data_IF_201561987046
#
_entry.id   IF_201561987046
#
_cell.length_a   1.000
_cell.length_b   1.000
_cell.length_c   1.000
_cell.angle_alpha   90.00
_cell.angle_beta   90.00
_cell.angle_gamma   90.00
#
_symmetry.space_group_name_H-M   'P 1'
#
loop_
_entity.id
_entity.type
_entity.pdbx_description
1 polymer ?
#
# COMPACT_ATOMS: atom_id res chain seq x y z
N UNK A 1 6.49 31.75 -26.60
CA UNK A 1 6.50 31.29 -25.03
C UNK A 1 5.90 29.71 -25.48
N UNK A 2 7.08 28.68 -25.48
CA UNK A 2 6.68 27.46 -26.04
C UNK A 2 6.47 26.22 -24.66
N UNK A 3 4.58 26.46 -24.67
CA UNK A 3 4.55 25.41 -23.97
C UNK A 3 4.17 24.46 -24.24
N UNK A 4 5.39 23.21 -24.42
CA UNK A 4 5.45 21.90 -24.53
C UNK A 4 4.92 21.14 -23.13
N UNK A 5 3.26 21.32 -23.44
CA UNK A 5 2.54 20.50 -22.19
C UNK A 5 2.61 19.19 -22.71
N UNK A 6 3.63 18.37 -21.92
CA UNK A 6 3.89 17.22 -22.06
C UNK A 6 2.69 16.23 -21.98
N UNK A 7 2.62 15.94 -22.83
CA UNK A 7 1.15 15.22 -23.11
C UNK A 7 1.21 13.36 -22.36
N UNK A 8 2.05 12.87 -22.56
CA UNK A 8 2.34 12.10 -21.73
C UNK A 8 1.82 11.65 -20.43
N UNK A 9 1.18 10.44 -19.88
CA UNK A 9 0.78 10.34 -18.77
C UNK A 9 2.28 9.66 -18.12
N UNK A 10 2.68 10.37 -17.09
CA UNK A 10 3.62 10.11 -16.37
C UNK A 10 3.86 9.06 -14.55
N UNK A 11 4.63 8.11 -14.57
CA UNK A 11 4.27 7.49 -13.44
C UNK A 11 4.61 8.30 -12.47
N UNK A 12 3.38 8.02 -10.95
CA UNK A 12 3.68 9.51 -10.32
C UNK A 12 4.81 9.46 -9.92
N UNK A 13 5.37 8.19 -9.09
CA UNK A 13 6.70 8.18 -8.37
C UNK A 13 6.49 9.25 -7.45
N UNK A 14 8.01 9.15 -6.98
CA UNK A 14 7.78 9.72 -5.35
C UNK A 14 7.42 11.41 -5.48
N UNK A 15 7.41 11.64 -6.10
CA UNK A 15 6.62 13.52 -6.43
C UNK A 15 5.60 13.45 -5.33
N UNK A 16 5.46 14.94 -4.84
CA UNK A 16 4.93 15.15 -3.71
C UNK A 16 2.92 15.17 -4.07
N UNK A 17 2.37 14.45 -3.51
CA UNK A 17 1.05 14.29 -3.85
C UNK A 17 0.08 15.57 -3.31
N UNK A 18 -0.81 15.80 -3.61
CA UNK A 18 -1.74 16.91 -2.96
C UNK A 18 -2.94 15.81 -2.71
N UNK A 19 -3.70 16.86 -1.70
CA UNK A 19 -4.94 16.30 -1.35
C UNK A 19 -5.59 15.38 -2.22
N UNK A 20 -6.17 16.54 -3.62
CA UNK A 20 -6.79 16.29 -4.92
C UNK A 20 -6.11 14.75 -5.52
N UNK A 21 -5.24 14.56 -5.65
CA UNK A 21 -4.48 13.57 -6.23
C UNK A 21 -4.76 12.51 -5.18
N UNK A 22 -4.55 12.68 -4.03
CA UNK A 22 -4.80 11.30 -2.94
C UNK A 22 -6.18 10.86 -3.61
N UNK A 23 -6.82 11.58 -3.34
CA UNK A 23 -8.59 11.02 -3.95
C UNK A 23 -8.35 10.99 -5.45
N UNK A 24 -7.74 11.50 -5.99
CA UNK A 24 -7.98 10.85 -7.35
C UNK A 24 -7.24 9.49 -7.62
N UNK A 25 -6.33 8.91 -7.18
CA UNK A 25 -5.79 7.49 -6.61
C UNK A 25 -6.78 6.66 -5.85
N UNK A 26 -7.52 7.06 -4.89
CA UNK A 26 -8.50 6.62 -4.34
C UNK A 26 -9.79 6.22 -5.47
N UNK A 27 -9.98 7.37 -6.03
CA UNK A 27 -11.39 6.56 -7.03
C UNK A 27 -11.06 5.95 -8.10
N UNK A 28 -9.05 6.29 -8.62
CA UNK A 28 -8.94 4.91 -10.08
C UNK A 28 -8.65 3.76 -9.14
N UNK A 29 -8.56 3.61 -8.26
CA UNK A 29 -8.22 1.96 -7.38
C UNK A 29 -9.95 1.13 -7.05
N UNK A 30 -10.79 2.49 -6.83
CA UNK A 30 -12.19 2.45 -6.55
C UNK A 30 -12.46 1.44 -7.92
N UNK A 31 -12.39 2.40 -8.95
CA UNK A 31 -13.40 2.01 -10.05
C UNK A 31 -12.26 0.68 -10.91
N UNK A 32 -11.41 0.58 -10.39
CA UNK A 32 -10.34 -0.55 -11.15
C UNK A 32 -11.27 -1.98 -9.96
N UNK A 33 -11.44 -1.83 -8.83
CA UNK A 33 -11.44 -3.32 -8.23
C UNK A 33 -13.23 -3.53 -8.52
N UNK A 34 -14.11 -2.24 -8.93
CA UNK A 34 -15.31 -2.39 -9.52
C UNK A 34 -15.17 -2.78 -10.34
N UNK A 35 -14.44 -3.04 -11.57
CA UNK A 35 -14.49 -3.52 -12.73
C UNK A 35 -14.45 -5.24 -12.68
N UNK A 36 -12.71 -5.31 -11.26
CA UNK A 36 -12.55 -6.91 -11.64
C UNK A 36 -13.97 -7.82 -10.45
N UNK A 37 -14.94 -7.06 -9.92
CA UNK A 37 -16.18 -7.67 -9.48
C UNK A 37 -16.50 -8.71 -10.22
N UNK A 38 -16.00 -10.00 -9.84
CA UNK A 38 -16.72 -11.24 -10.93
C UNK A 38 -15.87 -11.49 -11.64
N UNK A 39 -14.63 -11.03 -12.10
CA UNK A 39 -13.77 -11.51 -12.79
C UNK A 39 -13.14 -12.47 -12.23
N UNK A 40 -12.76 -13.62 -13.58
CA UNK A 40 -12.11 -15.14 -12.55
C UNK A 40 -10.69 -15.11 -14.06
N UNK A 41 -9.80 -15.75 -13.13
CA UNK A 41 -8.65 -16.20 -14.30
C UNK A 41 -8.25 -17.48 -13.62
N UNK A 42 -8.01 -18.74 -14.36
CA UNK A 42 -6.85 -19.62 -14.27
C UNK A 42 -5.90 -19.48 -13.22
N UNK A 43 -5.13 -18.34 -13.51
CA UNK A 43 -3.61 -18.13 -12.88
C UNK A 43 -4.06 -17.08 -11.62
N UNK A 44 -5.28 -17.27 -11.26
CA UNK A 44 -5.64 -15.67 -10.25
C UNK A 44 -4.69 -16.55 -9.06
N UNK A 45 -4.04 -17.66 -8.93
CA UNK A 45 -4.27 -18.27 -7.49
C UNK A 45 -2.69 -18.69 -7.74
N UNK A 46 -1.62 -18.28 -7.44
CA UNK A 46 -0.10 -18.37 -7.30
C UNK A 46 0.78 -17.52 -6.07
N UNK A 47 1.66 -18.57 -6.00
CA UNK A 47 2.42 -17.89 -4.74
C UNK A 47 3.34 -16.30 -5.10
N UNK A 48 2.98 -15.38 -4.50
CA UNK A 48 3.87 -14.18 -4.62
C UNK A 48 4.36 -13.48 -2.85
N UNK A 49 5.66 -13.80 -3.05
CA UNK A 49 6.80 -13.22 -1.89
C UNK A 49 5.76 -12.26 -1.73
N UNK A 50 5.52 -10.79 -2.09
CA UNK A 50 4.43 -9.69 -1.39
C UNK A 50 3.48 -9.60 -1.46
N UNK A 51 2.44 -10.93 -1.64
CA UNK A 51 1.17 -10.78 -1.16
C UNK A 51 1.06 -10.37 0.27
N UNK A 52 0.43 -9.52 0.67
CA UNK A 52 0.24 -8.86 2.13
C UNK A 52 -0.82 -10.19 2.54
N UNK A 53 -1.14 -11.29 2.44
CA UNK A 53 -1.40 -12.18 3.28
C UNK A 53 -0.38 -12.67 3.97
N UNK A 54 0.71 -13.00 3.19
CA UNK A 54 1.79 -13.96 3.26
C UNK A 54 2.71 -12.74 4.25
N UNK A 55 2.40 -11.74 5.32
CA UNK A 55 3.00 -10.45 5.93
C UNK A 55 3.89 -11.83 6.91
N UNK A 56 2.89 -12.65 8.03
CA UNK A 56 3.88 -12.95 9.23
C UNK A 56 5.39 -13.91 8.44
N UNK A 57 5.08 -14.38 7.03
CA UNK A 57 6.40 -14.57 6.87
C UNK A 57 7.84 -13.53 6.94
N UNK A 58 7.63 -12.21 6.80
CA UNK A 58 8.74 -11.67 6.91
C UNK A 58 9.38 -11.76 8.41
N UNK A 59 9.13 -12.63 9.25
CA UNK A 59 9.85 -12.67 10.64
C UNK A 59 10.76 -12.45 9.96
N UNK A 60 10.99 -13.91 9.46
CA UNK A 60 12.20 -14.29 8.47
C UNK A 60 13.11 -13.43 7.64
N UNK A 61 12.58 -12.25 7.85
CA UNK A 61 13.65 -11.12 6.67
C UNK A 61 14.10 -10.02 8.30
N UNK A 62 13.53 -9.92 8.99
CA UNK A 62 13.78 -9.14 10.25
C UNK A 62 15.25 -8.78 10.76
N UNK A 63 15.84 -10.31 10.49
CA UNK A 63 17.65 -10.21 10.77
C UNK A 63 18.47 -9.44 9.35
N UNK A 64 17.88 -9.04 8.40
CA UNK A 64 18.32 -8.33 7.52
C UNK A 64 18.38 -6.76 8.10
N UNK A 65 17.74 -6.26 8.77
CA UNK A 65 17.73 -5.19 9.45
C UNK A 65 18.96 -4.53 10.23
N UNK A 66 19.02 -3.01 10.23
CA UNK A 66 20.72 -2.98 10.61
C UNK A 66 21.28 -2.54 11.95
N UNK A 67 19.66 -1.94 12.45
CA UNK A 67 19.32 -1.27 13.89
C UNK A 67 18.83 -2.50 14.50
N UNK A 68 18.64 -2.58 15.89
CA UNK A 68 17.78 -3.01 17.13
C UNK A 68 16.42 -2.28 17.06
N UNK A 69 16.46 -1.34 16.91
CA UNK A 69 15.29 -0.29 16.94
C UNK A 69 14.36 -0.86 15.29
N UNK A 70 15.22 -0.75 14.61
CA UNK A 70 14.49 -1.08 13.31
C UNK A 70 13.85 -2.32 13.12
N UNK A 71 14.30 -3.12 14.15
CA UNK A 71 13.61 -5.10 14.23
C UNK A 71 12.58 -4.82 14.59
N UNK A 72 12.54 -4.05 16.21
CA UNK A 72 11.96 -3.78 17.19
C UNK A 72 10.57 -3.09 16.46
N UNK A 73 10.44 -1.85 15.90
CA UNK A 73 9.63 -1.33 14.63
C UNK A 73 9.10 -2.37 13.76
N UNK A 74 9.94 -2.82 13.20
CA UNK A 74 9.31 -4.15 12.05
C UNK A 74 8.41 -5.38 12.73
N UNK A 75 8.78 -5.42 13.63
CA UNK A 75 8.14 -6.72 14.76
C UNK A 75 6.73 -6.08 15.35
N UNK A 76 6.96 -4.88 15.91
CA UNK A 76 5.56 -4.49 16.31
C UNK A 76 4.37 -4.56 15.21
N UNK A 77 4.67 -3.78 14.10
CA UNK A 77 4.39 -3.73 12.50
C UNK A 77 3.43 -4.99 12.32
N UNK A 78 4.29 -6.39 12.35
CA UNK A 78 3.77 -7.29 11.74
C UNK A 78 2.54 -8.45 13.41
N UNK A 79 3.37 -7.99 14.46
CA UNK A 79 2.46 -8.51 15.60
C UNK A 79 1.25 -7.74 15.53
N UNK A 80 0.88 -6.49 15.03
CA UNK A 80 -0.79 -5.79 14.88
C UNK A 80 -0.95 -6.62 13.75
N UNK A 81 -0.66 -6.63 12.95
CA UNK A 81 -0.96 -7.41 11.30
C UNK A 81 -1.47 -9.03 11.67
N UNK A 82 -0.62 -9.70 12.58
CA UNK A 82 -1.12 -10.91 12.89
C UNK A 82 -2.59 -10.76 13.94
N UNK A 83 -2.39 -9.80 15.06
CA UNK A 83 -3.33 -9.36 16.02
C UNK A 83 -4.90 -9.36 15.32
N UNK A 84 -4.59 -8.07 14.75
CA UNK A 84 -5.69 -7.50 13.92
C UNK A 84 -6.23 -8.07 12.19
N UNK A 85 -5.37 -8.87 11.84
CA UNK A 85 -5.63 -8.96 9.82
C UNK A 85 -5.74 -10.33 10.49
N UNK A 86 -4.90 -11.65 10.76
CA UNK A 86 -5.24 -12.51 10.42
C UNK A 86 -6.74 -13.54 11.13
N UNK A 87 -6.72 -13.00 11.93
CA UNK A 87 -8.02 -13.83 12.49
C UNK A 87 -9.17 -13.31 11.57
N UNK A 88 -9.06 -12.57 11.07
CA UNK A 88 -10.53 -11.55 9.88
C UNK A 88 -9.94 -12.11 8.77
N UNK A 89 -8.93 -12.51 7.96
CA UNK A 89 -8.73 -12.41 6.46
C UNK A 89 -9.57 -13.25 6.02
N UNK A 90 -9.42 -14.48 6.00
CA UNK A 90 -11.05 -15.09 5.70
C UNK A 90 -12.24 -15.03 5.64
N UNK A 91 -12.81 -14.02 6.20
CA UNK A 91 -14.12 -13.03 6.14
C UNK A 91 -13.68 -11.84 5.45
N UNK A 92 -12.99 -11.40 5.34
CA UNK A 92 -12.55 -10.14 4.28
C UNK A 92 -13.37 -10.29 2.79
N UNK A 93 -13.82 -9.20 1.99
CA UNK A 93 -14.16 -9.49 0.33
C UNK A 93 -13.02 -9.66 -0.28
N UNK A 94 -13.03 -10.74 -0.82
CA UNK A 94 -12.01 -10.93 -1.87
C UNK A 94 -12.30 -10.95 -3.07
N UNK A 95 -11.29 -10.68 -4.38
CA UNK A 95 -11.09 -10.81 -5.36
C UNK A 95 -10.02 -10.51 -6.21
N UNK A 96 -10.66 -10.65 -7.61
CA UNK A 96 -9.02 -10.58 -8.07
C UNK A 96 -8.33 -9.00 -8.19
N UNK A 97 -7.24 -8.52 -7.64
CA UNK A 97 -6.70 -7.47 -7.14
C UNK A 97 -5.44 -7.11 -8.09
N UNK A 98 -4.95 -6.01 -8.10
CA UNK A 98 -3.33 -5.51 -9.12
C UNK A 98 -2.50 -6.09 -8.28
N UNK A 99 -2.70 -5.93 -6.51
CA UNK A 99 -1.47 -6.72 -5.43
C UNK A 99 -0.13 -5.75 -5.71
N UNK A 100 -0.24 -4.99 -6.29
CA UNK A 100 1.36 -3.76 -6.59
C UNK A 100 0.27 -2.46 -7.13
N UNK A 101 -0.79 -1.94 -6.22
CA UNK A 101 -0.77 -0.59 -7.00
C UNK A 101 -0.43 0.53 -6.44
N UNK A 102 0.75 1.08 -6.54
CA UNK A 102 1.66 1.56 -5.47
C UNK A 102 1.55 2.83 -6.67
N UNK A 103 2.74 3.91 -6.66
CA UNK A 103 3.01 5.11 -6.88
C UNK A 103 3.54 4.94 -8.41
N UNK A 104 4.85 3.86 -8.28
CA UNK A 104 5.02 3.83 -9.64
C UNK A 104 4.57 3.21 -10.49
N UNK A 105 3.26 2.31 -10.41
CA UNK A 105 2.57 2.17 -11.29
C UNK A 105 0.96 2.31 -12.12
N UNK A 106 1.43 3.99 -11.18
CA UNK A 106 -0.21 4.45 -11.17
C UNK A 106 0.65 6.02 -12.76
N UNK A 107 0.11 5.98 -13.60
CA UNK A 107 0.40 7.19 -14.50
C UNK A 107 -1.00 8.34 -14.09
N UNK A 108 -0.07 9.42 -13.66
CA UNK A 108 -0.65 10.64 -13.16
C UNK A 108 -0.51 11.70 -14.61
N UNK A 109 -1.19 12.95 -14.40
CA UNK A 109 -1.73 14.28 -15.06
C UNK A 109 -1.14 14.80 -13.57
N UNK A 110 -1.20 16.51 -13.76
CA UNK A 110 -1.40 17.07 -12.59
C UNK A 110 -1.67 16.87 -11.59
N UNK A 111 -3.52 16.32 -11.54
CA UNK A 111 -4.48 16.45 -10.74
C UNK A 111 -5.31 15.16 -11.00
N UNK A 112 -5.10 14.26 -11.76
CA UNK A 112 -5.79 12.78 -11.91
C UNK A 112 -4.62 11.94 -12.15
N UNK A 113 -5.23 10.66 -11.67
CA UNK A 113 -4.77 9.88 -12.10
C UNK A 113 -5.55 9.05 -13.48
N UNK A 114 -4.12 8.50 -14.18
CA UNK A 114 -4.97 8.49 -16.13
C UNK A 114 -4.85 6.89 -16.43
N UNK A 115 -4.30 6.17 -15.31
CA UNK A 115 -4.05 4.94 -15.92
C UNK A 115 -3.45 4.33 -14.74
N UNK A 116 -3.34 2.88 -14.85
CA UNK A 116 -2.69 1.71 -14.19
C UNK A 116 -1.82 0.66 -15.12
N UNK A 117 -0.92 0.65 -14.97
CA UNK A 117 0.33 -0.41 -15.22
C UNK A 117 0.60 -1.60 -14.76
N UNK A 118 1.37 -2.47 -15.27
CA UNK A 118 2.20 -3.34 -14.44
C UNK A 118 1.24 -4.24 -13.67
N UNK A 119 0.42 -5.12 -14.46
CA UNK A 119 -0.88 -6.27 -13.94
C UNK A 119 0.06 -7.61 -13.99
N UNK A 120 1.50 -7.38 -14.11
CA UNK A 120 2.57 -8.74 -13.25
C UNK A 120 2.10 -9.46 -11.92
N UNK A 121 2.00 -9.29 -10.99
CA UNK A 121 1.53 -9.81 -9.57
C UNK A 121 0.11 -9.96 -9.24
N UNK A 122 -0.81 -9.60 -10.44
CA UNK A 122 -2.51 -9.78 -9.92
C UNK A 122 -2.34 -11.19 -9.25
N UNK A 123 -3.51 -11.22 -8.14
CA UNK A 123 -3.75 -12.52 -7.78
C UNK A 123 -5.48 -12.10 -7.21
N UNK A 124 -6.08 -13.71 -6.20
CA UNK A 124 -6.84 -13.40 -5.75
C UNK A 124 -6.44 -13.01 -4.39
N UNK A 125 -6.91 -12.42 -3.75
CA UNK A 125 -6.94 -11.88 -2.24
C UNK A 125 -8.01 -10.63 -2.08
N UNK A 126 -8.09 -10.43 -0.34
CA UNK A 126 -8.68 -9.07 0.14
C UNK A 126 -8.55 -7.98 -0.49
N UNK A 127 -9.94 -7.26 -1.26
CA UNK A 127 -9.58 -5.68 -2.25
C UNK A 127 -9.22 -4.77 -1.07
N UNK A 128 -9.06 -4.90 -0.13
CA UNK A 128 -9.02 -3.58 1.02
C UNK A 128 -7.19 -3.84 0.98
N UNK A 129 -6.50 -4.78 0.47
CA UNK A 129 -5.19 -5.19 0.41
C UNK A 129 -4.66 -4.37 -0.63
N UNK A 130 -5.29 -3.78 -2.28
CA UNK A 130 -4.70 -2.92 -2.65
C UNK A 130 -4.78 -1.09 -2.33
N UNK A 131 -5.92 -1.34 -1.27
CA UNK A 131 -5.73 0.30 -0.84
C UNK A 131 -4.88 0.18 0.61
N UNK A 132 -4.56 -0.44 1.27
CA UNK A 132 -3.58 -0.62 1.91
C UNK A 132 -1.82 -0.07 1.28
N UNK A 133 -1.97 -1.36 0.09
CA UNK A 133 -0.57 -0.63 -0.24
C UNK A 133 -0.87 1.00 -0.70
N UNK A 134 -1.74 1.31 -1.30
CA UNK A 134 -1.57 2.56 -2.21
C UNK A 134 -1.16 3.35 -1.12
N UNK A 135 -2.35 3.51 0.28
CA UNK A 135 -2.01 4.94 1.57
C UNK A 135 -0.66 4.44 1.82
N UNK A 136 -0.23 3.17 2.25
CA UNK A 136 1.27 2.92 2.36
C UNK A 136 1.78 4.05 2.30
N UNK A 137 1.99 4.09 1.07
CA UNK A 137 2.83 5.09 0.33
C UNK A 137 3.09 6.92 0.58
N UNK A 138 1.89 7.13 1.33
CA UNK A 138 1.85 8.17 1.66
C UNK A 138 2.02 8.40 3.15
N UNK A 139 2.51 7.51 3.63
CA UNK A 139 2.94 7.86 4.93
C UNK A 139 4.79 7.81 4.76
N UNK A 140 5.08 7.69 3.62
CA UNK A 140 6.37 7.91 3.44
C UNK A 140 6.39 9.40 2.52
N UNK A 141 5.69 9.50 1.86
CA UNK A 141 6.30 10.40 0.84
C UNK A 141 5.52 11.62 0.89
N UNK A 142 4.27 11.22 2.04
CA UNK A 142 3.26 12.45 2.40
C UNK A 142 3.87 13.89 3.03
N UNK A 143 3.40 14.96 3.02
CA UNK A 143 3.44 15.96 3.21
C UNK A 143 2.63 16.32 4.64
N UNK A 144 1.21 15.28 4.08
CA UNK A 144 -0.22 15.47 4.93
C UNK A 144 -0.45 14.10 5.51
N UNK A 145 0.28 13.42 6.32
CA UNK A 145 0.23 12.05 5.84
C UNK A 145 -1.25 11.48 5.97
N UNK A 146 -2.20 11.52 6.80
CA UNK A 146 -3.21 11.51 7.43
C UNK A 146 -4.05 12.04 6.30
N UNK A 147 -3.93 13.42 6.45
CA UNK A 147 -5.16 13.88 5.27
C UNK A 147 -5.20 13.44 3.71
N UNK A 148 -4.11 12.96 3.72
CA UNK A 148 -3.36 11.93 2.25
C UNK A 148 -3.99 10.73 1.76
N UNK A 149 -4.07 10.27 3.32
CA UNK A 149 -5.03 8.70 3.49
C UNK A 149 -6.37 8.97 3.67
N UNK A 150 -6.86 9.78 4.64
CA UNK A 150 -8.31 9.60 4.37
C UNK A 150 -8.76 10.34 3.14
N UNK A 151 -7.65 10.98 2.21
CA UNK A 151 -8.03 11.46 0.83
C UNK A 151 -8.30 10.39 -0.45
N UNK A 152 -7.59 9.20 0.32
CA UNK A 152 -7.42 7.94 -0.91
C UNK A 152 -8.60 7.31 -0.48
N UNK A 153 -8.54 6.98 1.06
CA UNK A 153 -10.04 6.15 1.97
C UNK A 153 -11.50 6.92 1.59
N UNK A 154 -11.38 8.02 0.95
CA UNK A 154 -12.83 8.47 0.94
C UNK A 154 -13.03 8.88 -0.95
N UNK A 155 -11.74 8.69 -1.87
CA UNK A 155 -12.17 8.45 -3.07
C UNK A 155 -12.06 7.02 -3.27
N UNK A 156 -11.48 6.53 -2.88
CA UNK A 156 -12.22 4.85 -2.73
C UNK A 156 -13.49 4.53 -2.82
N UNK A 157 -13.64 5.20 -1.41
CA UNK A 157 -15.32 4.72 -0.98
C UNK A 157 -16.52 5.20 -1.83
N UNK A 158 -16.05 6.13 -2.83
CA UNK A 158 -17.08 6.42 -3.51
C UNK A 158 -17.73 5.74 -4.43
N UNK A 159 -16.82 5.20 -5.08
CA UNK A 159 -16.96 3.52 -5.79
C UNK A 159 -17.38 2.23 -4.85
N UNK A 160 -16.77 1.82 -3.87
CA UNK A 160 -16.84 0.60 -3.11
C UNK A 160 -17.10 1.36 -1.54
N UNK A 161 -18.41 0.68 -0.90
CA UNK A 161 -18.30 1.00 0.09
C UNK A 161 -17.54 -0.47 0.86
N UNK A 162 -16.66 -0.19 1.89
CA UNK A 162 -15.55 -1.00 2.59
C UNK A 162 -16.68 -0.84 4.06
N UNK A 163 -16.83 -2.48 4.78
CA UNK A 163 -17.32 -2.67 6.09
C UNK A 163 -16.52 -2.25 6.75
N UNK A 164 -16.83 -2.28 8.05
CA UNK A 164 -16.16 -1.82 9.69
C UNK A 164 -14.97 -2.94 9.82
N UNK A 165 -15.00 -4.15 9.25
CA UNK A 165 -13.87 -4.48 9.71
C UNK A 165 -12.58 -4.63 8.76
N UNK A 166 -12.67 -4.39 7.47
CA UNK A 166 -11.75 -3.87 6.17
C UNK A 166 -11.27 -2.52 6.88
N UNK A 167 -12.44 -1.58 6.93
CA UNK A 167 -11.90 -0.53 7.68
C UNK A 167 -10.08 -0.15 9.04
N UNK A 168 -10.94 -1.31 10.01
CA UNK A 168 -10.27 -1.70 11.23
C UNK A 168 -8.89 -2.77 10.79
N UNK A 169 -8.60 -2.85 9.22
CA UNK A 169 -7.96 -3.87 9.29
C UNK A 169 -6.58 -2.53 8.10
N UNK A 170 -7.20 -1.58 7.84
CA UNK A 170 -6.24 -0.72 6.78
C UNK A 170 -4.50 -0.53 7.45
N UNK A 171 -5.14 -0.13 9.09
CA UNK A 171 -3.46 0.59 9.58
C UNK A 171 -2.61 -0.45 9.74
N UNK A 172 -3.04 -1.81 10.04
CA UNK A 172 -1.89 -2.75 10.05
C UNK A 172 -1.50 -3.42 8.87
N UNK A 173 -2.30 -3.38 7.97
CA UNK A 173 -2.14 -4.18 6.44
C UNK A 173 -0.84 -3.27 5.92
N UNK A 174 -1.21 -1.06 6.06
CA UNK A 174 -0.44 -0.82 6.14
C UNK A 174 1.43 -1.00 6.09
N UNK A 175 0.82 -1.12 7.82
CA UNK A 175 2.36 -1.17 8.07
C UNK A 175 2.95 -2.70 7.89
N UNK A 176 2.15 -3.79 7.50
CA UNK A 176 3.11 -5.09 7.01
C UNK A 176 3.12 -4.76 5.76
N UNK A 177 2.89 -3.73 4.72
CA UNK A 177 3.57 -3.52 3.41
C UNK A 177 4.75 -3.16 3.53
N UNK A 178 4.77 -2.08 4.35
CA UNK A 178 6.00 -1.50 4.41
C UNK A 178 6.98 -2.58 5.08
N UNK A 179 6.97 -3.16 6.01
CA UNK A 179 7.96 -4.39 6.40
C UNK A 179 8.56 -5.45 5.30
N UNK A 180 7.22 -5.69 4.39
CA UNK A 180 7.76 -6.29 3.59
C UNK A 180 8.14 -5.63 2.29
N UNK A 181 8.52 -4.75 1.97
CA UNK A 181 9.02 -3.49 1.31
C UNK A 181 10.52 -3.61 1.50
N UNK A 182 10.70 -3.61 2.76
CA UNK A 182 11.86 -2.94 3.49
C UNK A 182 12.62 -4.81 3.73
N UNK A 183 12.02 -5.94 4.55
CA UNK A 183 12.62 -7.17 4.21
C UNK A 183 13.06 -7.61 2.54
N UNK A 184 11.91 -7.57 1.69
CA UNK A 184 12.25 -7.79 0.69
C UNK A 184 13.82 -7.67 -0.19
N UNK A 185 13.41 -5.70 -0.04
CA UNK A 185 14.40 -5.21 -0.34
C UNK A 185 15.75 -6.06 0.33
N UNK A 186 15.85 -5.78 1.43
CA UNK A 186 17.07 -5.94 2.11
C UNK A 186 17.52 -7.31 1.77
N UNK A 187 16.65 -8.27 1.83
CA UNK A 187 17.14 -9.74 1.26
C UNK A 187 17.71 -9.66 0.05
N UNK A 188 16.76 -9.16 -1.31
CA UNK A 188 17.83 -9.02 -2.84
C UNK A 188 19.38 -7.79 -2.36
N UNK A 189 18.99 -7.44 -1.93
CA UNK A 189 20.65 -6.66 -1.65
C UNK A 189 21.50 -7.76 -0.65
N UNK A 190 21.23 -8.21 -0.14
CA UNK A 190 22.37 -9.20 0.37
C UNK A 190 22.70 -10.77 -0.69
N UNK A 191 21.25 -10.60 -1.26
CA UNK A 191 21.90 -12.05 -2.24
C UNK A 191 22.41 -11.53 -3.41
N UNK A 192 22.29 -10.38 -4.11
CA UNK A 192 22.89 -9.27 -5.50
C UNK A 192 23.39 -8.28 -4.54
N UNK A 193 24.56 -8.03 -4.60
CA UNK A 193 25.23 -6.91 -3.94
C UNK A 193 25.78 -6.15 -5.00
N UNK A 194 25.45 -5.84 -5.98
CA UNK A 194 25.61 -5.52 -7.52
C UNK A 194 24.36 -5.03 -7.47
N UNK A 195 23.36 -4.93 -7.42
CA UNK A 195 21.63 -4.24 -7.77
C UNK A 195 21.55 -3.93 -6.31
N UNK A 196 22.20 -3.35 -5.38
CA UNK A 196 21.65 -3.19 -3.57
C UNK A 196 21.74 -1.75 -3.70
N UNK A 197 22.26 -0.64 -4.57
CA UNK A 197 21.56 0.92 -4.71
C UNK A 197 20.44 0.44 -5.45
N UNK A 198 20.19 -0.19 -6.56
CA UNK A 198 18.28 0.23 -6.86
C UNK A 198 17.58 -0.77 -6.06
N UNK A 199 17.83 -1.80 -5.59
CA UNK A 199 16.46 -2.56 -4.65
C UNK A 199 16.42 -1.92 -3.30
N UNK A 200 17.21 -1.11 -2.96
CA UNK A 200 16.99 -0.43 -1.48
C UNK A 200 16.81 1.21 -1.58
N UNK A 201 17.00 1.50 -2.97
CA UNK A 201 16.36 2.81 -2.70
C UNK A 201 15.34 3.67 -2.55
N UNK A 202 14.49 2.86 -1.94
CA UNK A 202 13.03 3.51 -1.41
C UNK A 202 13.16 2.99 0.23
N UNK A 203 14.20 2.48 0.65
CA UNK A 203 13.96 1.83 2.47
C UNK A 203 14.21 3.23 2.96
N UNK A 204 14.63 4.20 2.71
CA UNK A 204 14.33 5.30 3.55
C UNK A 204 12.96 6.17 3.66
N UNK A 205 12.57 6.17 2.63
CA UNK A 205 11.20 6.23 2.62
C UNK A 205 10.44 5.28 3.42
N UNK A 206 10.80 4.29 2.88
CA UNK A 206 9.92 3.02 3.33
C UNK A 206 9.96 3.05 5.24
N UNK A 207 11.18 3.20 5.66
CA UNK A 207 11.56 3.34 7.10
C UNK A 207 10.40 4.56 7.81
N UNK A 208 10.76 5.75 7.17
CA UNK A 208 9.87 7.17 7.52
C UNK A 208 8.77 7.00 7.80
N UNK A 209 7.88 5.84 6.42
CA UNK A 209 6.76 6.02 6.49
C UNK A 209 6.57 4.83 7.48
N UNK A 210 7.10 3.80 7.93
CA UNK A 210 7.00 3.17 8.61
C UNK A 210 6.63 3.38 10.09
N UNK A 211 7.52 4.26 10.67
CA UNK A 211 7.64 5.42 12.06
C UNK A 211 6.81 6.39 12.18
N UNK A 212 6.18 6.71 10.95
CA UNK A 212 4.85 7.48 11.31
C UNK A 212 3.65 7.18 11.00
N UNK A 213 3.74 5.86 10.68
CA UNK A 213 2.66 5.12 10.95
C UNK A 213 2.65 4.93 12.48
N UNK A 214 3.07 4.23 13.37
CA UNK A 214 3.59 3.77 14.91
C UNK A 214 2.99 5.32 15.30
N UNK A 215 4.10 6.07 15.15
CA UNK A 215 3.27 7.79 15.64
C UNK A 215 2.00 7.54 15.84
N UNK A 216 1.19 7.99 14.58
CA UNK A 216 -0.20 8.26 13.82
C UNK A 216 -1.27 7.03 14.34
N UNK A 217 -0.66 6.19 14.81
CA UNK A 217 -1.69 4.70 14.87
C UNK A 217 -3.03 5.14 15.65
N UNK A 218 -2.91 5.54 16.32
CA UNK A 218 -3.85 6.26 17.89
C UNK A 218 -5.45 7.33 17.09
N UNK A 219 -4.57 8.22 16.45
CA UNK A 219 -4.95 8.87 15.32
C UNK A 219 -5.72 8.40 13.70
N UNK A 220 -5.29 7.65 13.57
CA UNK A 220 -5.02 6.59 12.29
C UNK A 220 -7.00 5.79 12.84
N UNK A 221 -6.93 5.19 13.99
CA UNK A 221 -8.02 4.25 14.24
C UNK A 221 -8.93 5.20 14.74
N UNK A 222 -9.29 6.03 15.56
CA UNK A 222 -10.26 7.08 15.83
C UNK A 222 -10.56 7.93 14.18
N UNK A 223 -9.51 7.65 13.26
CA UNK A 223 -10.43 8.65 12.17
C UNK A 223 -10.73 7.65 11.57
N UNK A 224 -10.46 6.03 11.25
CA UNK A 224 -10.75 5.40 10.57
C UNK A 224 -12.69 4.93 11.21
N UNK A 225 -12.18 4.76 12.22
CA UNK A 225 -13.76 4.59 13.24
C UNK A 225 -14.71 5.57 12.82
N UNK A 226 -14.15 6.91 13.03
CA UNK A 226 -15.01 8.15 12.70
C UNK A 226 -15.77 7.88 11.57
N UNK A 227 -14.89 7.80 10.17
CA UNK A 227 -15.25 7.40 8.93
C UNK A 227 -16.15 6.44 8.48
N UNK A 228 -16.20 5.34 9.56
CA UNK A 228 -17.10 4.07 9.65
C UNK A 228 -18.04 4.35 9.80
N UNK A 229 -18.49 5.39 10.64
CA UNK A 229 -20.07 5.75 11.64
C UNK A 229 -20.78 7.18 10.37
N UNK A 230 -19.94 7.50 9.59
CA UNK A 230 -20.41 9.19 8.69
C UNK A 230 -21.04 8.44 7.21
#
# INVERSE_FOLDING_TARGET
>A
MDVTVNLCPRNLGNRATTVPLCASIGEMLGRLDRVLVGFHHPAQSHALLWNLCNAAYMHNFIHYFQTGEQRALASAALAAFEQQVQPVMATLPAQVIHNDFNVHNILCSEQSIEGVIDFGDVICAPRVQDLAIAASYMMGTGTQPLEQFMAILSGYCRTIALTGVELACLPAMMGARLVMSLGISSWRASRNPAEAGYVTRNQAIAWQGLARLEALQDILRDRVLTFATA
#
